data_IF_391025779138
#
_entry.id   IF_391025779138
#
_cell.length_a   1.000
_cell.length_b   1.000
_cell.length_c   1.000
_cell.angle_alpha   90.00
_cell.angle_beta   90.00
_cell.angle_gamma   90.00
#
_symmetry.space_group_name_H-M   'P 1'
#
loop_
_entity.id
_entity.type
_entity.pdbx_description
1 polymer ?
#
# COMPACT_ATOMS: atom_id res chain seq x y z
N UNK A 1 -11.07 -25.15 43.49
CA UNK A 1 -10.40 -23.87 43.80
C UNK A 1 -9.95 -23.03 42.21
N UNK A 2 -11.25 -22.18 41.59
CA UNK A 2 -11.30 -21.82 40.48
C UNK A 2 -10.67 -20.35 40.40
N UNK A 3 -10.05 -19.81 39.79
CA UNK A 3 -9.57 -18.60 39.76
C UNK A 3 -8.98 -17.65 38.70
N UNK A 4 -9.26 -17.92 37.65
CA UNK A 4 -8.99 -17.94 35.79
C UNK A 4 -10.17 -17.01 35.28
N UNK A 5 -10.95 -16.77 35.77
CA UNK A 5 -11.90 -16.03 34.85
C UNK A 5 -12.42 -14.41 35.54
N UNK A 6 -11.72 -13.81 35.86
CA UNK A 6 -11.65 -12.70 35.82
C UNK A 6 -10.25 -11.37 35.87
N UNK A 7 -9.49 -12.01 34.58
CA UNK A 7 -8.65 -11.45 33.66
C UNK A 7 -9.73 -10.85 32.76
N UNK A 8 -10.03 -9.74 33.21
CA UNK A 8 -10.17 -8.11 32.41
C UNK A 8 -9.03 -8.00 31.39
N UNK A 9 -9.68 -8.66 30.32
CA UNK A 9 -8.36 -8.31 29.40
C UNK A 9 -8.53 -6.72 29.02
N UNK A 10 -7.83 -6.21 29.33
CA UNK A 10 -6.99 -4.96 29.35
C UNK A 10 -7.07 -4.85 27.83
N UNK A 11 -8.41 -4.53 26.90
CA UNK A 11 -8.43 -4.03 25.43
C UNK A 11 -7.45 -3.35 25.18
N UNK A 12 -6.33 -3.43 24.68
CA UNK A 12 -5.41 -2.92 23.92
C UNK A 12 -5.60 -1.03 23.57
N UNK A 13 -5.55 -0.40 24.45
CA UNK A 13 -6.26 1.09 24.21
C UNK A 13 -4.77 1.83 23.30
N UNK A 14 -3.60 0.87 23.95
CA UNK A 14 -2.55 1.82 23.52
C UNK A 14 -1.89 1.39 21.86
N UNK A 15 -2.60 0.26 21.80
CA UNK A 15 -2.10 -0.68 19.95
C UNK A 15 -2.55 0.60 18.48
N UNK A 16 -3.93 1.21 19.05
CA UNK A 16 -4.20 2.10 18.60
C UNK A 16 -3.49 3.61 18.07
N UNK A 17 -2.86 3.63 19.07
CA UNK A 17 -1.75 5.32 19.26
C UNK A 17 -0.89 4.86 18.86
N UNK A 18 -0.28 3.95 19.19
CA UNK A 18 0.89 3.36 18.60
C UNK A 18 1.00 3.02 17.27
N UNK A 19 0.01 2.26 16.58
CA UNK A 19 -0.07 2.04 14.92
C UNK A 19 -0.54 3.76 14.44
N UNK A 20 -0.95 4.64 15.34
CA UNK A 20 -0.94 5.72 14.45
C UNK A 20 -0.15 6.61 14.71
N UNK A 21 0.70 6.31 15.82
CA UNK A 21 2.11 7.28 15.31
C UNK A 21 3.23 6.61 14.49
N UNK A 22 3.31 5.30 14.26
CA UNK A 22 4.52 4.34 13.28
C UNK A 22 3.40 4.58 12.13
N UNK A 23 2.24 4.82 11.71
CA UNK A 23 2.04 5.74 10.37
C UNK A 23 2.41 7.41 10.33
N UNK A 24 2.01 8.19 11.50
CA UNK A 24 2.44 9.32 11.31
C UNK A 24 4.13 9.62 11.37
N UNK A 25 4.80 8.29 11.79
CA UNK A 25 6.04 8.58 11.55
C UNK A 25 6.85 8.20 9.97
N UNK A 26 6.10 7.38 9.27
CA UNK A 26 6.46 7.02 7.76
C UNK A 26 5.83 8.15 7.41
N UNK A 27 4.66 8.71 7.89
CA UNK A 27 4.02 9.21 6.57
C UNK A 27 4.21 11.00 6.37
N UNK A 28 4.54 11.90 7.81
CA UNK A 28 4.95 13.16 8.09
C UNK A 28 6.06 13.80 7.47
N UNK A 29 6.91 12.73 7.06
CA UNK A 29 8.07 13.27 6.12
C UNK A 29 9.40 13.67 7.05
N UNK A 30 9.02 13.15 7.98
CA UNK A 30 11.06 13.24 9.10
C UNK A 30 11.59 11.67 8.65
N UNK A 31 12.02 11.62 7.15
CA UNK A 31 12.70 10.17 7.43
C UNK A 31 13.77 10.69 7.91
N UNK A 32 13.94 9.51 8.51
CA UNK A 32 15.05 9.39 9.23
C UNK A 32 16.14 7.81 8.72
N UNK A 33 17.46 7.79 9.84
CA UNK A 33 17.97 6.63 9.46
C UNK A 33 17.36 5.52 10.23
N UNK A 34 15.94 5.35 10.63
CA UNK A 34 14.94 4.40 11.35
C UNK A 34 14.16 4.13 10.47
N UNK A 35 13.74 5.17 10.01
CA UNK A 35 12.86 4.89 8.85
C UNK A 35 12.54 3.40 8.44
N UNK A 36 13.64 3.14 7.57
CA UNK A 36 14.03 1.66 6.79
C UNK A 36 13.88 0.46 7.70
N UNK A 37 14.58 1.24 8.75
CA UNK A 37 14.12 -0.14 9.80
C UNK A 37 12.65 -0.40 10.28
N UNK A 38 11.86 0.89 10.67
CA UNK A 38 10.60 0.72 11.08
C UNK A 38 9.78 -0.05 9.68
N UNK A 39 9.73 0.07 8.56
CA UNK A 39 9.36 -0.49 7.47
C UNK A 39 9.72 -2.06 7.47
N UNK A 40 10.51 -2.62 7.84
CA UNK A 40 10.99 -3.93 8.31
C UNK A 40 9.73 -4.54 9.24
N UNK A 41 9.96 -3.65 10.34
CA UNK A 41 8.85 -3.80 11.95
C UNK A 41 7.20 -3.62 11.42
N UNK A 42 7.01 -3.11 10.29
CA UNK A 42 5.79 -3.12 9.94
C UNK A 42 5.41 -4.27 9.14
N UNK A 43 6.60 -4.70 8.24
CA UNK A 43 6.14 -5.73 7.60
C UNK A 43 6.13 -7.32 8.40
N UNK A 44 6.65 -7.39 9.23
CA UNK A 44 6.24 -8.32 10.36
C UNK A 44 5.78 -8.35 10.82
N UNK A 45 4.41 -7.41 11.60
CA UNK A 45 3.48 -7.31 11.85
C UNK A 45 2.10 -7.78 11.05
N UNK A 46 2.55 -7.35 9.79
CA UNK A 46 1.86 -7.61 8.38
C UNK A 46 1.75 -8.93 8.39
N UNK A 47 2.89 -10.31 8.89
CA UNK A 47 2.99 -11.42 8.36
C UNK A 47 2.13 -12.11 9.67
N UNK A 48 2.25 -11.01 10.40
CA UNK A 48 1.81 -12.23 11.35
C UNK A 48 -0.26 -12.42 12.04
N UNK A 49 -0.06 -13.74 11.97
CA UNK A 49 -1.48 -14.38 11.29
C UNK A 49 -2.60 -13.89 12.62
N UNK A 50 -2.12 -13.59 13.85
CA UNK A 50 -2.59 -13.09 14.85
C UNK A 50 -3.39 -11.59 14.42
N UNK A 51 -2.78 -11.02 14.08
CA UNK A 51 -2.92 -9.18 13.39
C UNK A 51 -4.42 -9.80 12.61
N UNK A 52 -5.62 -8.93 12.97
CA UNK A 52 -7.06 -9.01 11.59
C UNK A 52 -6.39 -8.73 10.76
N UNK A 53 -6.75 -9.31 9.60
CA UNK A 53 -6.83 -9.02 8.11
C UNK A 53 -6.79 -7.90 7.63
N UNK A 54 -7.69 -7.02 8.18
CA UNK A 54 -8.17 -5.47 7.97
C UNK A 54 -7.22 -4.78 8.44
N UNK A 55 -6.71 -5.23 9.57
CA UNK A 55 -5.23 -4.71 9.98
C UNK A 55 -3.88 -4.57 9.31
N UNK A 56 -3.62 -5.67 9.16
CA UNK A 56 -2.55 -6.71 8.42
C UNK A 56 -2.52 -5.85 6.77
N UNK A 57 -3.61 -5.81 6.48
CA UNK A 57 -4.04 -5.17 4.65
C UNK A 57 -3.60 -3.45 5.07
N UNK A 58 -3.79 -2.61 6.16
CA UNK A 58 -3.90 -1.19 6.28
C UNK A 58 -1.96 -1.23 6.09
N UNK A 59 -1.09 -2.15 7.23
CA UNK A 59 0.05 -2.01 7.44
C UNK A 59 0.76 -2.21 5.48
N UNK A 60 0.33 -3.42 5.16
CA UNK A 60 0.70 -3.59 3.85
C UNK A 60 0.75 -2.30 2.75
N UNK A 61 -0.29 -1.78 2.91
CA UNK A 61 -0.95 -0.37 2.00
C UNK A 61 0.28 0.69 2.65
N UNK A 62 0.53 0.60 3.41
CA UNK A 62 1.33 1.77 4.59
C UNK A 62 2.73 1.19 3.66
N UNK A 63 3.06 0.06 3.68
CA UNK A 63 4.49 0.13 3.25
C UNK A 63 4.77 0.34 1.98
N UNK A 64 3.45 0.11 1.08
CA UNK A 64 3.58 0.73 -0.29
C UNK A 64 3.42 2.18 -0.49
N UNK A 65 2.90 2.27 0.24
CA UNK A 65 3.30 4.25 0.24
C UNK A 65 4.01 4.40 0.82
N UNK A 66 5.62 4.32 2.12
CA UNK A 66 6.80 4.29 2.07
C UNK A 66 7.47 4.01 1.27
N UNK A 67 7.46 3.04 0.50
CA UNK A 67 7.74 2.08 -1.07
C UNK A 67 8.53 3.25 -1.97
N UNK A 68 6.99 3.62 -2.10
CA UNK A 68 6.52 4.88 -3.36
C UNK A 68 6.80 6.31 -3.21
N UNK A 69 7.56 7.35 -2.08
CA UNK A 69 7.27 8.30 -1.76
C UNK A 69 8.29 9.04 -2.61
N UNK A 70 9.11 8.42 -3.31
CA UNK A 70 10.00 9.13 -4.04
C UNK A 70 9.55 9.05 -5.49
N UNK A 71 8.85 8.58 -5.92
CA UNK A 71 7.81 8.21 -7.46
C UNK A 71 6.81 9.20 -6.97
N UNK A 72 6.10 9.53 -5.93
CA UNK A 72 4.67 10.00 -5.66
C UNK A 72 5.42 11.76 -5.63
N UNK A 73 6.34 12.22 -4.97
CA UNK A 73 6.98 13.04 -4.70
C UNK A 73 7.28 13.87 -6.16
N UNK A 74 8.19 12.94 -7.10
CA UNK A 74 8.44 13.22 -8.50
C UNK A 74 7.34 13.76 -9.53
N UNK A 75 6.50 13.06 -9.04
CA UNK A 75 4.71 13.27 -9.81
C UNK A 75 3.82 14.43 -9.46
N UNK A 76 4.61 15.05 -8.20
CA UNK A 76 3.99 16.50 -7.51
C UNK A 76 4.95 17.86 -7.84
N UNK A 77 6.32 17.32 -7.92
CA UNK A 77 6.93 17.97 -8.50
C UNK A 77 7.58 18.34 -9.11
N UNK A 78 7.56 18.17 -10.73
CA UNK A 78 7.69 18.10 -11.86
C UNK A 78 8.85 18.70 -12.35
N UNK A 79 9.50 19.87 -11.41
CA UNK A 79 10.47 20.97 -11.84
C UNK A 79 11.55 21.14 -11.05
N UNK A 80 11.44 19.72 -9.97
CA UNK A 80 12.71 19.07 -9.68
C UNK A 80 13.36 19.58 -8.53
N UNK A 81 12.67 20.17 -7.61
CA UNK A 81 13.48 20.85 -5.94
C UNK A 81 13.99 19.54 -5.48
N UNK A 82 15.12 19.11 -5.66
CA UNK A 82 15.69 18.17 -5.11
C UNK A 82 15.71 17.53 -3.90
N UNK A 83 14.92 16.86 -3.23
CA UNK A 83 14.60 16.23 -2.02
C UNK A 83 15.88 15.82 -1.52
N UNK A 84 16.80 16.63 -0.39
CA UNK A 84 17.64 16.08 0.33
C UNK A 84 18.09 14.63 0.85
N UNK A 85 16.69 13.92 0.53
CA UNK A 85 16.67 12.70 1.04
C UNK A 85 16.87 11.58 0.48
N UNK A 86 17.23 11.50 -0.52
CA UNK A 86 17.04 10.72 -1.86
C UNK A 86 17.63 9.52 -1.78
N UNK A 87 18.82 9.22 -0.78
CA UNK A 87 19.72 8.32 -0.29
C UNK A 87 18.46 7.20 0.44
N UNK A 88 17.93 8.03 2.15
CA UNK A 88 16.94 7.63 3.05
C UNK A 88 15.89 6.89 2.24
N UNK A 89 15.47 7.53 1.15
CA UNK A 89 14.32 7.24 0.23
C UNK A 89 14.54 6.03 -0.69
N UNK A 90 15.50 6.10 -1.08
CA UNK A 90 16.35 4.37 -1.53
C UNK A 90 16.47 3.49 -0.43
N UNK A 91 16.95 3.49 0.98
CA UNK A 91 17.18 2.37 1.40
C UNK A 91 15.38 2.10 1.90
N UNK A 92 14.22 2.92 2.60
CA UNK A 92 13.13 2.89 2.45
C UNK A 92 12.52 1.96 1.29
N UNK A 93 12.41 2.37 0.05
CA UNK A 93 12.05 1.37 -1.18
C UNK A 93 13.27 -0.46 -1.06
N UNK A 94 14.02 -0.26 -0.90
CA UNK A 94 15.07 -1.26 -0.54
C UNK A 94 14.47 -2.16 0.19
N UNK A 95 14.61 -1.90 1.82
CA UNK A 95 13.97 -2.29 2.48
C UNK A 95 12.61 -2.18 2.75
N UNK A 96 11.29 -1.83 2.08
CA UNK A 96 10.01 -2.60 1.41
C UNK A 96 10.24 -3.57 0.54
N UNK A 97 10.61 -3.62 -0.64
CA UNK A 97 11.26 -4.36 -1.71
C UNK A 97 11.87 -5.79 -0.90
N UNK A 98 12.22 -5.68 0.05
CA UNK A 98 13.49 -7.16 0.87
C UNK A 98 11.76 -7.52 1.40
N UNK A 99 11.09 -6.98 2.42
CA UNK A 99 10.28 -7.17 3.00
C UNK A 99 8.83 -7.72 2.19
N UNK A 100 8.14 -7.09 1.51
CA UNK A 100 7.58 -7.70 0.63
C UNK A 100 7.41 -9.13 -0.31
N UNK A 101 8.69 -9.78 -0.20
CA UNK A 101 9.13 -10.97 -0.52
C UNK A 101 8.48 -12.05 0.10
N UNK A 102 8.80 -12.00 1.86
CA UNK A 102 7.99 -12.95 2.76
C UNK A 102 6.62 -12.43 2.70
N UNK A 103 6.04 -10.87 2.56
CA UNK A 103 4.45 -11.01 2.67
C UNK A 103 3.86 -12.11 1.37
N UNK A 104 4.77 -11.73 -0.03
CA UNK A 104 4.31 -12.50 -0.91
C UNK A 104 4.06 -14.26 -1.33
N UNK A 105 4.71 -14.76 -0.04
CA UNK A 105 4.92 -16.61 0.04
C UNK A 105 3.90 -16.61 0.40
N UNK A 106 2.94 -16.38 1.05
CA UNK A 106 1.74 -16.95 1.50
C UNK A 106 0.24 -15.84 0.65
N UNK A 107 0.65 -15.53 -0.89
CA UNK A 107 -0.54 -14.37 -0.85
C UNK A 107 -1.90 -15.71 -1.52
N UNK A 108 -1.82 -16.50 -1.90
CA UNK A 108 -2.71 -17.65 -1.77
C UNK A 108 -3.59 -18.13 -0.84
N UNK A 109 -3.20 -18.35 0.50
CA UNK A 109 -3.71 -18.28 1.46
C UNK A 109 -4.41 -17.10 2.24
N UNK A 110 -4.10 -15.70 1.95
CA UNK A 110 -4.67 -15.01 2.08
C UNK A 110 -5.95 -14.31 1.94
N UNK A 111 -6.72 -13.55 3.34
CA UNK A 111 -7.93 -13.36 2.80
C UNK A 111 -8.33 -12.12 1.90
N UNK A 112 -9.05 -12.16 1.21
CA UNK A 112 -9.50 -11.01 0.11
C UNK A 112 -8.53 -9.99 0.49
N UNK A 113 -9.25 -9.23 1.38
CA UNK A 113 -8.62 -7.78 1.71
C UNK A 113 -7.02 -7.55 1.83
N UNK A 114 -6.45 -8.65 2.47
CA UNK A 114 -4.63 -9.04 2.13
C UNK A 114 -4.47 -9.36 0.84
N UNK A 115 -4.99 -9.87 0.56
CA UNK A 115 -4.52 -10.14 -0.88
C UNK A 115 -4.45 -8.41 -1.91
N UNK A 116 -5.38 -8.04 -1.70
CA UNK A 116 -6.26 -6.77 -2.55
C UNK A 116 -4.24 -5.87 -1.88
N UNK A 117 -4.44 -5.63 -0.42
CA UNK A 117 -3.46 -4.63 0.00
C UNK A 117 -2.10 -5.50 -0.79
N UNK A 118 -1.71 -6.67 -0.82
CA UNK A 118 -0.29 -7.35 -1.67
C UNK A 118 -0.65 -6.46 -2.75
N UNK A 119 -1.51 -6.59 -4.11
CA UNK A 119 -1.57 -6.08 -4.93
C UNK A 119 -1.41 -4.71 -5.20
N UNK A 120 -1.62 -3.51 -4.47
CA UNK A 120 -0.87 -2.60 -4.21
C UNK A 120 0.49 -2.65 -3.81
N UNK A 121 1.20 -3.43 -2.75
CA UNK A 121 2.34 -3.53 -2.48
C UNK A 121 3.22 -4.28 -3.97
N UNK A 122 2.98 -4.94 -4.71
CA UNK A 122 3.25 -5.24 -5.84
C UNK A 122 3.48 -4.37 -6.94
N UNK A 123 2.35 -3.46 -6.68
CA UNK A 123 2.39 -2.14 -7.60
C UNK A 123 3.59 -1.76 -7.25
N UNK A 124 3.65 -1.19 -6.02
CA UNK A 124 4.69 -0.36 -5.32
C UNK A 124 5.79 -0.80 -6.04
N UNK A 125 6.33 -2.38 -5.81
CA UNK A 125 7.75 -3.00 -6.12
C UNK A 125 7.69 -3.41 -7.44
N UNK A 126 7.07 -2.81 -8.28
CA UNK A 126 7.05 -3.58 -9.75
C UNK A 126 7.41 -4.74 -9.88
N UNK A 127 6.55 -5.35 -9.02
CA UNK A 127 6.66 -7.18 -9.08
C UNK A 127 6.09 -7.70 -10.33
N UNK A 128 6.83 -7.77 -11.46
CA UNK A 128 5.99 -8.14 -12.78
C UNK A 128 5.83 -10.24 -12.25
N UNK A 129 6.79 -10.65 -11.41
CA UNK A 129 6.34 -12.02 -11.13
C UNK A 129 4.54 -11.99 -10.40
N UNK A 130 3.97 -11.04 -9.96
CA UNK A 130 2.83 -11.11 -9.89
C UNK A 130 1.71 -10.47 -9.80
N UNK A 131 2.26 -10.02 -11.82
CA UNK A 131 0.66 -9.75 -12.18
C UNK A 131 -0.24 -10.98 -12.42
N UNK A 132 0.23 -12.18 -12.89
CA UNK A 132 -0.57 -13.47 -12.95
C UNK A 132 -1.42 -13.38 -11.42
N UNK A 133 -1.06 -13.57 -10.38
CA UNK A 133 -1.96 -13.65 -9.09
C UNK A 133 -3.09 -11.91 -9.26
N UNK A 134 -2.41 -10.90 -9.59
CA UNK A 134 -3.53 -9.98 -9.62
C UNK A 134 -4.75 -9.86 -10.67
N UNK A 135 -4.22 -10.73 -11.67
CA UNK A 135 -4.79 -11.14 -12.87
C UNK A 135 -5.77 -11.89 -12.37
N UNK A 136 -5.44 -13.28 -11.36
CA UNK A 136 -6.45 -14.09 -10.83
C UNK A 136 -7.37 -13.44 -9.83
N UNK A 137 -7.08 -12.53 -8.93
CA UNK A 137 -7.63 -12.11 -8.19
C UNK A 137 -9.24 -10.49 -8.92
N UNK A 138 -8.36 -10.24 -9.58
CA UNK A 138 -9.55 -9.27 -10.89
C UNK A 138 -10.40 -10.00 -11.45
N UNK A 139 -10.42 -11.28 -11.52
CA UNK A 139 -11.24 -12.32 -12.38
C UNK A 139 -12.36 -12.60 -11.39
N UNK A 140 -11.63 -12.69 -10.21
CA UNK A 140 -12.78 -13.25 -9.20
C UNK A 140 -13.75 -12.33 -8.40
N UNK A 141 -12.85 -11.19 -8.70
CA UNK A 141 -14.10 -9.87 -8.71
C UNK A 141 -14.15 -9.09 -9.39
N UNK A 142 -14.85 -9.06 -10.27
CA UNK A 142 -15.13 -8.72 -12.27
C UNK A 142 -15.99 -7.45 -11.93
N UNK A 143 -16.55 -6.99 -11.01
CA UNK A 143 -17.63 -5.53 -10.57
C UNK A 143 -16.57 -4.32 -10.04
N UNK A 144 -16.78 -3.62 -10.37
CA UNK A 144 -16.16 -2.13 -10.19
C UNK A 144 -16.71 -1.53 -8.78
N UNK A 145 -15.79 -1.24 -8.21
CA UNK A 145 -14.89 0.09 -8.84
C UNK A 145 -13.14 -1.42 -8.30
N UNK A 146 -13.54 -1.98 -7.72
CA UNK A 146 -12.43 -3.17 -7.26
C UNK A 146 -11.53 -3.75 -8.83
N UNK A 147 -12.36 -4.00 -9.52
CA UNK A 147 -11.71 -4.65 -11.21
C UNK A 147 -10.38 -3.51 -11.30
N UNK A 148 -10.91 -2.31 -11.56
CA UNK A 148 -10.37 -1.36 -11.98
C UNK A 148 -8.76 -0.99 -11.24
N UNK A 149 -9.01 -0.79 -9.57
CA UNK A 149 -8.10 -0.97 -8.97
C UNK A 149 -7.26 -2.14 -8.78
N UNK A 150 -7.46 -3.26 -9.61
CA UNK A 150 -6.33 -4.34 -9.94
C UNK A 150 -6.12 -4.07 -10.88
N UNK A 151 -6.78 -3.82 -12.38
CA UNK A 151 -6.27 -3.67 -13.59
C UNK A 151 -5.08 -2.55 -13.42
N UNK A 152 -5.00 -1.05 -12.97
CA UNK A 152 -4.31 -0.40 -12.84
C UNK A 152 -2.68 -0.94 -12.05
N UNK A 153 -3.38 -1.48 -10.21
CA UNK A 153 -2.17 -2.47 -9.73
C UNK A 153 -1.28 -3.22 -10.62
N UNK A 154 -1.72 -4.17 -11.76
CA UNK A 154 -1.23 -5.16 -12.82
C UNK A 154 -0.54 -4.67 -13.38
N UNK A 155 -1.09 -2.94 -13.80
CA UNK A 155 -0.03 -2.45 -15.45
C UNK A 155 0.91 -1.93 -14.62
N UNK A 156 0.73 -0.89 -13.29
CA UNK A 156 1.76 -0.82 -11.86
C UNK A 156 3.12 -2.09 -11.78
N UNK A 157 2.80 -2.82 -11.67
CA UNK A 157 3.48 -4.25 -11.19
C UNK A 157 4.15 -4.77 -12.53
N UNK A 158 3.93 -4.66 -13.62
CA UNK A 158 4.01 -4.88 -14.78
C UNK A 158 5.21 -3.86 -15.50
N UNK A 159 5.26 -2.50 -15.25
CA UNK A 159 5.97 -1.44 -15.63
C UNK A 159 5.57 -0.98 -16.60
N UNK A 160 4.06 -1.28 -17.07
CA UNK A 160 3.75 -0.91 -18.43
C UNK A 160 2.87 0.13 -18.89
N UNK A 161 3.32 1.56 -19.21
CA UNK A 161 3.12 2.68 -19.54
C UNK A 161 1.59 2.44 -20.04
N UNK A 162 1.56 2.18 -21.39
CA UNK A 162 0.22 2.00 -21.96
C UNK A 162 -0.84 1.54 -20.91
N UNK A 163 -0.63 0.74 -20.37
CA UNK A 163 -1.86 0.09 -19.28
C UNK A 163 -1.89 0.70 -17.96
N UNK A 164 -1.10 1.63 -17.68
CA UNK A 164 -1.02 2.43 -16.65
C UNK A 164 -2.13 3.47 -17.11
N UNK A 165 -1.61 4.22 -18.25
CA UNK A 165 -2.85 5.32 -19.11
C UNK A 165 -4.12 4.76 -19.41
N UNK A 166 -4.28 3.76 -20.44
CA UNK A 166 -5.76 3.23 -20.01
C UNK A 166 -6.32 2.57 -18.53
N UNK A 167 -5.37 2.19 -17.44
CA UNK A 167 -6.17 2.07 -16.61
C UNK A 167 -6.60 3.26 -15.74
N UNK A 168 -5.98 4.34 -15.67
CA UNK A 168 -6.14 5.38 -15.20
C UNK A 168 -7.28 6.36 -15.81
N UNK A 169 -7.43 6.63 -17.26
CA UNK A 169 -8.53 6.82 -18.13
C UNK A 169 -9.97 5.98 -17.42
N UNK A 170 -9.79 4.70 -17.39
CA UNK A 170 -11.25 4.32 -17.04
C UNK A 170 -11.34 4.49 -15.51
N UNK A 171 -10.70 4.78 -14.39
CA UNK A 171 -10.84 5.64 -13.21
C UNK A 171 -11.38 6.77 -13.10
N UNK A 172 -10.79 7.73 -14.35
CA UNK A 172 -11.68 8.87 -14.08
C UNK A 172 -12.75 9.36 -15.03
N UNK A 173 -13.00 7.94 -15.50
CA UNK A 173 -14.91 7.91 -15.98
C UNK A 173 -15.24 7.67 -14.77
N UNK A 174 -15.26 6.65 -13.53
CA UNK A 174 -15.96 6.32 -12.73
C UNK A 174 -16.21 7.39 -11.83
N UNK A 175 -17.54 7.77 -11.37
CA UNK A 175 -18.44 9.06 -10.65
C UNK A 175 -18.38 9.13 -9.77
N UNK A 176 -17.37 8.28 -8.97
CA UNK A 176 -16.93 8.81 -7.45
C UNK A 176 -15.32 8.86 -7.07
N UNK A 177 -14.92 8.59 -8.08
CA UNK A 177 -13.34 8.98 -8.25
C UNK A 177 -13.36 10.43 -8.52
N UNK A 178 -12.03 11.14 -7.73
CA UNK A 178 -11.95 12.37 -7.68
C UNK A 178 -11.05 12.86 -8.85
N UNK A 179 -11.40 13.83 -10.16
CA UNK A 179 -10.28 13.67 -11.00
C UNK A 179 -8.94 14.38 -10.98
N UNK A 180 -9.27 15.40 -9.51
CA UNK A 180 -8.33 16.04 -8.83
C UNK A 180 -7.03 14.86 -8.32
N UNK A 181 -7.51 13.77 -7.91
CA UNK A 181 -6.58 12.92 -7.42
C UNK A 181 -5.70 11.89 -8.91
N UNK A 182 -6.00 12.27 -9.60
CA UNK A 182 -5.28 12.11 -11.52
C UNK A 182 -4.00 12.50 -11.53
N UNK A 183 -3.93 13.85 -10.53
CA UNK A 183 -2.85 14.84 -10.51
C UNK A 183 -2.19 15.36 -11.93
N UNK A 184 -1.12 16.22 -11.97
CA UNK A 184 -1.06 17.04 -13.13
C UNK A 184 -0.64 16.00 -14.25
N UNK A 185 -1.52 16.71 -15.79
CA UNK A 185 -1.12 15.37 -16.72
C UNK A 185 0.12 15.14 -17.12
N UNK A 186 1.01 16.41 -16.66
CA UNK A 186 2.75 16.39 -17.22
C UNK A 186 3.53 16.01 -16.44
N UNK A 187 2.86 14.84 -15.19
CA UNK A 187 3.66 14.38 -14.31
C UNK A 187 4.00 12.87 -14.51
N UNK A 188 5.16 12.44 -14.00
CA UNK A 188 5.42 10.79 -14.52
C UNK A 188 4.01 9.89 -14.03
N UNK A 189 3.84 9.34 -15.37
CA UNK A 189 2.18 8.48 -15.65
C UNK A 189 2.72 6.83 -13.98
N UNK A 190 3.71 6.78 -13.75
CA UNK A 190 4.02 5.39 -12.42
C UNK A 190 3.47 6.48 -11.40
N UNK A 191 3.99 7.54 -11.08
CA UNK A 191 4.13 8.26 -10.23
C UNK A 191 2.81 8.81 -9.17
N UNK A 192 1.87 9.12 -10.70
CA UNK A 192 0.14 9.21 -10.47
C UNK A 192 -0.40 7.68 -10.33
N UNK A 193 -0.07 6.43 -11.33
CA UNK A 193 -0.71 5.95 -10.77
C UNK A 193 -0.88 4.90 -9.54
N UNK A 194 0.41 5.00 -9.25
CA UNK A 194 1.11 4.69 -7.12
C UNK A 194 0.19 5.57 -6.27
N UNK A 195 0.21 7.25 -7.00
CA UNK A 195 -0.57 8.07 -5.91
C UNK A 195 -2.28 7.57 -5.64
N UNK A 196 -2.57 7.53 -7.29
CA UNK A 196 -3.88 7.32 -7.25
C UNK A 196 -4.30 5.69 -6.09
N UNK A 197 -4.01 4.86 -7.26
CA UNK A 197 -4.07 3.32 -6.21
C UNK A 197 -3.98 3.58 -4.69
N UNK A 198 -2.92 3.87 -4.18
CA UNK A 198 -2.69 4.15 -2.74
C UNK A 198 -3.59 4.76 -1.96
N UNK A 199 -4.20 6.29 -2.31
CA UNK A 199 -5.54 6.85 -1.99
C UNK A 199 -6.62 6.19 -1.82
N UNK A 200 -7.02 4.85 -3.09
CA UNK A 200 -7.74 4.26 -3.50
C UNK A 200 -8.05 3.07 -2.19
N UNK A 201 -6.93 2.49 -2.50
CA UNK A 201 -6.62 1.40 -0.83
C UNK A 201 -6.88 2.02 0.41
N UNK A 202 -6.29 2.83 0.31
CA UNK A 202 -6.64 3.42 1.90
C UNK A 202 -7.97 3.68 2.01
N UNK A 203 -9.08 4.16 1.05
CA UNK A 203 -9.92 4.62 1.47
C UNK A 203 -11.28 2.93 1.64
N UNK A 204 -10.77 2.15 0.90
CA UNK A 204 -11.30 0.73 0.90
C UNK A 204 -10.98 0.27 1.93
N UNK A 205 -9.77 0.08 2.67
CA UNK A 205 -9.24 -0.50 3.56
C UNK A 205 -9.60 0.45 5.17
N UNK A 206 -9.50 1.69 5.23
CA UNK A 206 -9.04 2.25 6.11
C UNK A 206 -10.68 2.39 7.20
N UNK A 207 -11.88 1.98 6.68
CA UNK A 207 -13.18 1.63 7.32
C UNK A 207 -12.62 0.56 8.19
N UNK A 208 -12.38 -0.25 7.36
CA UNK A 208 -12.42 -1.95 8.25
C UNK A 208 -11.48 -2.22 9.32
N UNK A 209 -10.53 -1.12 9.00
CA UNK A 209 -9.70 -1.25 10.57
C UNK A 209 -10.61 -0.62 11.80
N UNK A 210 -11.11 0.15 12.16
CA UNK A 210 -11.76 0.58 13.16
C UNK A 210 -13.70 0.03 13.19
N UNK A 211 -13.90 -0.97 12.17
CA UNK A 211 -15.20 -0.99 12.24
C UNK A 211 -15.32 -3.08 13.23
#
# INVERSE_FOLDING_TARGET
MMQWLDEETDAFDDDSELLGELFDQLLQGTMDNGTAHQALLLAELADDKLVSPAVRAALIVTLAEAGTIAQRDAATDPDGYANADMVLLAQVREAVQEAAASLFADWEDEPEVVRFALAVLAAACSATDRVSQIGRLQSEQPVAPRAARLALASALAADHEVAIVAALGDLAEHPDDNPDALGAPEAPVQGRGLSLLIDLAQQEIGPLVFD
#
